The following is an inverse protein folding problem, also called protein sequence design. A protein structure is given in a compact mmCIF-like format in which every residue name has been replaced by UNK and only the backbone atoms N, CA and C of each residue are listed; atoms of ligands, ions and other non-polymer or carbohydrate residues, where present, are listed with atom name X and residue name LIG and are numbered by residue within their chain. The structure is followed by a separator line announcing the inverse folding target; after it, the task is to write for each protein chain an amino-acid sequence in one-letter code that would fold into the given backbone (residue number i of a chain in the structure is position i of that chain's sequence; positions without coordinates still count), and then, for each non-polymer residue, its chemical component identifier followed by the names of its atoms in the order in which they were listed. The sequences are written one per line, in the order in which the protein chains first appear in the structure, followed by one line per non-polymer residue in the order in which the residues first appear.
data_IF_551944232127
#
_entry.id   IF_551944232127
#
_cell.length_a   1.000
_cell.length_b   1.000
_cell.length_c   1.000
_cell.angle_alpha   90.00
_cell.angle_beta   90.00
_cell.angle_gamma   90.00
#
_symmetry.space_group_name_H-M   'P 1'
#
loop_
_entity.id
_entity.type
_entity.pdbx_description
1 polymer ?
#
# COMPACT_ATOMS: atom_id res chain seq x y z
N UNK A 1 1.15 -3.75 14.22
CA UNK A 1 0.10 -3.76 13.02
C UNK A 1 0.82 -4.98 12.37
N UNK A 2 -0.11 -5.23 10.87
CA UNK A 2 0.44 -6.64 10.09
C UNK A 2 2.16 -6.50 9.76
N UNK A 3 3.03 -5.87 9.99
CA UNK A 3 4.65 -5.49 9.63
C UNK A 3 5.07 -5.77 10.79
N UNK A 4 4.71 -5.72 12.11
CA UNK A 4 5.03 -5.82 13.32
C UNK A 4 5.83 -6.98 13.53
N UNK A 5 5.26 -8.15 12.93
CA UNK A 5 5.36 -9.70 12.64
C UNK A 5 6.24 -10.13 11.88
N UNK A 6 7.09 -8.95 11.13
CA UNK A 6 7.78 -9.36 9.73
C UNK A 6 9.13 -10.05 10.47
N UNK A 7 9.89 -9.70 11.13
CA UNK A 7 11.10 -9.91 11.87
C UNK A 7 10.98 -11.25 12.55
N UNK A 8 10.04 -11.45 12.90
CA UNK A 8 9.47 -13.23 13.35
C UNK A 8 9.28 -14.41 12.35
N UNK A 9 8.45 -13.53 10.81
CA UNK A 9 8.55 -14.12 10.27
C UNK A 9 9.22 -14.43 9.19
N UNK A 10 9.97 -13.23 9.12
CA UNK A 10 11.50 -13.40 8.04
C UNK A 10 12.77 -12.78 8.80
N UNK A 11 13.40 -13.97 9.51
CA UNK A 11 14.57 -14.30 10.83
C UNK A 11 15.92 -13.41 10.13
N UNK A 12 15.94 -13.16 8.34
CA UNK A 12 16.95 -12.67 7.79
C UNK A 12 16.80 -11.23 7.64
N UNK A 13 15.76 -10.76 8.12
CA UNK A 13 15.17 -9.23 7.87
C UNK A 13 16.03 -8.00 8.93
N UNK A 14 16.72 -7.16 8.57
CA UNK A 14 17.45 -6.77 9.20
C UNK A 14 16.35 -5.16 9.74
N UNK A 15 15.56 -5.08 8.18
CA UNK A 15 15.34 -3.35 8.66
C UNK A 15 13.77 -3.84 7.65
N UNK A 16 12.81 -2.78 8.17
CA UNK A 16 11.50 -2.93 7.43
C UNK A 16 10.49 -1.42 7.98
N UNK A 17 10.22 -0.67 6.83
CA UNK A 17 9.20 0.47 7.34
C UNK A 17 8.60 0.37 6.10
N UNK A 18 7.30 1.29 6.29
CA UNK A 18 5.79 1.44 5.92
C UNK A 18 5.76 3.02 5.31
N UNK A 19 5.96 3.25 4.60
CA UNK A 19 5.99 4.96 4.15
C UNK A 19 4.96 5.57 3.01
N UNK A 20 4.51 6.59 3.61
CA UNK A 20 3.09 7.40 2.50
C UNK A 20 3.77 8.15 1.92
N UNK A 21 3.93 7.97 0.42
CA UNK A 21 5.10 8.67 -0.98
C UNK A 21 4.37 10.42 -0.99
N UNK A 22 3.73 10.81 -0.61
CA UNK A 22 2.78 12.05 -0.49
C UNK A 22 1.60 11.70 -1.57
N UNK A 23 1.30 13.04 -2.58
CA UNK A 23 -0.36 12.35 -2.58
C UNK A 23 -0.17 13.15 -4.42
N UNK A 24 0.15 14.69 -4.18
CA UNK A 24 0.26 15.30 -5.12
C UNK A 24 0.67 16.67 -4.88
N UNK A 25 1.16 17.73 -5.55
CA UNK A 25 2.06 19.08 -5.12
C UNK A 25 1.39 19.39 -4.65
N UNK A 26 -0.34 20.14 -5.01
CA UNK A 26 -1.05 21.00 -4.58
C UNK A 26 -1.35 20.40 -3.35
N UNK A 27 -1.51 19.11 -3.20
CA UNK A 27 -2.38 18.50 -1.80
C UNK A 27 -1.34 18.45 -0.95
N UNK A 28 0.40 18.55 -1.01
CA UNK A 28 1.14 18.45 -0.10
C UNK A 28 2.04 19.80 0.12
N UNK A 29 1.76 20.80 -0.38
CA UNK A 29 2.38 21.84 -0.54
C UNK A 29 0.90 23.29 0.18
N UNK A 30 -0.19 22.83 -0.53
CA UNK A 30 -1.46 23.89 0.18
C UNK A 30 -1.98 23.51 0.98
N UNK A 31 -2.84 22.08 1.03
CA UNK A 31 -4.11 21.86 1.50
C UNK A 31 -3.65 21.62 2.81
N UNK A 32 -2.38 20.57 3.00
CA UNK A 32 -1.79 20.04 4.09
C UNK A 32 -1.52 21.10 5.35
N UNK A 33 -0.80 22.08 4.56
CA UNK A 33 -0.19 23.31 5.65
C UNK A 33 -1.54 23.70 6.10
N UNK A 34 -2.24 24.31 4.99
CA UNK A 34 -3.42 24.94 5.57
C UNK A 34 -4.43 23.93 6.64
N UNK A 35 -4.26 22.66 6.30
CA UNK A 35 -5.36 21.77 6.87
C UNK A 35 -4.85 21.97 8.24
N UNK A 36 -3.23 21.95 8.43
CA UNK A 36 -2.58 21.89 10.09
C UNK A 36 -2.97 23.21 10.47
N UNK A 37 -2.94 24.14 10.22
CA UNK A 37 -3.70 25.83 9.91
C UNK A 37 -4.85 25.74 10.98
N UNK A 38 -5.66 25.31 10.06
CA UNK A 38 -6.87 25.13 10.18
C UNK A 38 -7.57 24.54 11.59
N UNK A 39 -6.91 22.99 11.87
CA UNK A 39 -7.10 22.16 12.71
C UNK A 39 -6.35 22.89 14.33
N UNK A 40 -5.11 23.42 13.82
CA UNK A 40 -4.92 24.19 15.36
C UNK A 40 -6.32 25.54 15.74
N UNK A 41 -6.55 26.24 15.09
CA UNK A 41 -7.72 26.97 15.26
C UNK A 41 -9.00 26.73 15.56
N UNK A 42 -9.54 26.11 14.41
CA UNK A 42 -11.21 25.34 14.94
C UNK A 42 -11.00 23.84 14.79
N UNK A 43 -10.55 23.07 15.93
CA UNK A 43 -10.64 21.67 15.84
C UNK A 43 -11.60 20.74 15.96
N UNK A 44 -12.88 21.38 16.22
CA UNK A 44 -14.31 20.28 15.93
C UNK A 44 -14.50 21.07 14.98
N UNK A 45 -14.21 22.11 14.05
CA UNK A 45 -15.50 22.61 12.92
C UNK A 45 -14.60 22.40 11.83
N UNK A 46 -12.65 22.31 11.94
CA UNK A 46 -12.15 22.35 10.93
C UNK A 46 -12.12 21.30 9.84
N UNK A 47 -12.40 19.94 10.78
CA UNK A 47 -12.33 18.75 9.67
C UNK A 47 -13.09 18.39 8.56
N UNK A 48 -14.24 18.43 8.46
CA UNK A 48 -15.16 18.60 7.64
C UNK A 48 -14.73 19.58 6.25
N UNK A 49 -14.73 20.71 6.41
CA UNK A 49 -14.18 21.36 5.31
C UNK A 49 -12.76 21.21 4.52
N UNK A 50 -11.75 20.79 5.52
CA UNK A 50 -10.38 20.62 5.34
C UNK A 50 -10.61 18.90 4.84
N UNK A 51 -11.29 18.11 5.12
CA UNK A 51 -11.10 16.56 4.09
C UNK A 51 -12.22 16.76 2.82
N UNK A 52 -13.56 17.87 2.64
CA UNK A 52 -13.89 18.08 1.46
C UNK A 52 -12.53 18.68 0.16
N UNK A 53 -12.25 19.68 0.59
CA UNK A 53 -10.79 20.08 -0.09
C UNK A 53 -9.82 19.35 -0.50
N UNK A 54 -9.39 18.18 0.44
CA UNK A 54 -8.33 16.94 0.47
C UNK A 54 -9.47 16.29 -0.69
N UNK A 55 -10.13 15.53 -0.77
CA UNK A 55 -10.69 14.77 -1.40
C UNK A 55 -11.05 15.64 -2.68
N UNK A 56 -11.19 16.96 -3.23
CA UNK A 56 -11.60 18.02 -4.24
C UNK A 56 -10.09 18.06 -4.75
N UNK A 57 -8.74 18.27 -4.38
CA UNK A 57 -7.71 18.27 -4.41
C UNK A 57 -7.03 17.36 -5.14
N UNK A 58 -7.24 16.15 -4.26
CA UNK A 58 -7.15 14.80 -4.96
C UNK A 58 -7.45 14.46 -6.52
N UNK A 59 -9.25 14.37 -6.37
CA UNK A 59 -9.92 14.36 -7.62
C UNK A 59 -8.96 15.48 -9.06
N UNK A 60 -9.16 16.66 -8.42
CA UNK A 60 -8.71 17.66 -9.46
C UNK A 60 -7.12 17.88 -9.95
N UNK A 61 -6.41 17.50 -9.20
CA UNK A 61 -4.68 17.21 -9.39
C UNK A 61 -3.82 15.89 -9.93
N UNK A 62 -5.14 15.24 -9.53
CA UNK A 62 -4.48 13.46 -9.59
C UNK A 62 -5.03 13.53 -11.05
N UNK A 63 -3.93 13.65 -12.58
CA UNK A 63 -4.31 13.50 -13.43
C UNK A 63 -4.02 11.84 -13.89
N UNK A 64 -4.44 11.12 -14.59
CA UNK A 64 -3.60 9.91 -15.37
C UNK A 64 -2.38 10.03 -15.48
N UNK A 65 -1.21 9.71 -15.76
CA UNK A 65 -1.43 7.76 -14.92
C UNK A 65 -1.08 7.65 -13.64
N UNK A 66 -1.58 8.90 -13.11
CA UNK A 66 -1.16 8.69 -11.28
C UNK A 66 -2.33 8.20 -10.59
N UNK A 67 -2.62 7.09 -10.68
CA UNK A 67 -3.14 6.05 -9.35
C UNK A 67 -2.78 6.04 -7.92
N UNK A 68 -3.05 4.84 -7.52
CA UNK A 68 -2.97 4.67 -6.27
C UNK A 68 -1.07 3.75 -6.36
N UNK A 69 -0.01 3.84 -6.11
CA UNK A 69 0.75 2.70 -5.94
C UNK A 69 1.39 2.52 -4.28
N UNK A 70 1.97 0.80 -4.43
CA UNK A 70 2.10 0.59 -3.48
C UNK A 70 3.49 -0.03 -4.03
N UNK A 71 4.71 0.97 -3.56
CA UNK A 71 6.34 0.38 -4.29
C UNK A 71 6.66 -0.50 -3.06
N UNK A 72 7.28 -1.51 -3.29
CA UNK A 72 8.07 -2.17 -2.61
C UNK A 72 9.74 -2.07 -2.65
N UNK A 73 10.37 -1.58 -2.02
CA UNK A 73 11.78 -1.73 -2.40
C UNK A 73 12.61 -2.20 -1.54
N UNK A 74 13.18 -2.98 -1.81
CA UNK A 74 14.05 -4.49 -0.98
C UNK A 74 15.34 -4.76 -1.33
N UNK A 75 16.68 -4.73 -0.72
CA UNK A 75 17.78 -5.10 -0.64
C UNK A 75 18.63 -6.28 0.38
N UNK A 76 19.22 -6.86 -0.64
CA UNK A 76 19.42 -7.77 0.19
C UNK A 76 20.79 -9.07 -0.37
N UNK A 77 20.49 -10.24 0.10
CA UNK A 77 21.28 -11.45 -0.61
C UNK A 77 21.27 -12.09 -1.36
N UNK A 78 20.74 -12.18 -2.32
CA UNK A 78 20.66 -13.95 -3.00
C UNK A 78 21.48 -14.62 -3.41
N UNK A 79 21.41 -15.85 -3.55
CA UNK A 79 22.37 -16.84 -3.85
C UNK A 79 24.02 -16.17 -4.27
N UNK A 80 24.47 -15.52 -2.77
CA UNK A 80 25.40 -15.07 -2.41
C UNK A 80 25.87 -14.31 -3.04
N UNK A 81 25.23 -12.93 -4.11
CA UNK A 81 25.14 -11.67 -4.69
C UNK A 81 24.40 -10.87 -3.88
N UNK A 82 24.71 -9.56 -3.88
CA UNK A 82 23.81 -8.65 -3.88
C UNK A 82 22.71 -8.40 -4.58
N UNK A 83 21.47 -7.88 -4.11
CA UNK A 83 20.46 -7.88 -4.72
C UNK A 83 19.61 -6.81 -4.93
N UNK A 84 18.92 -6.19 -5.32
CA UNK A 84 17.73 -5.53 -5.49
C UNK A 84 16.81 -5.69 -6.07
N UNK A 85 15.33 -5.54 -5.27
CA UNK A 85 14.33 -6.12 -5.77
C UNK A 85 13.36 -4.83 -5.55
N UNK A 86 12.60 -4.85 -6.75
CA UNK A 86 11.49 -3.88 -6.21
C UNK A 86 10.30 -4.24 -7.14
N UNK A 87 9.48 -4.08 -6.01
CA UNK A 87 7.68 -4.64 -6.61
C UNK A 87 7.05 -3.42 -6.64
N UNK A 88 6.18 -3.18 -7.96
CA UNK A 88 5.27 -1.94 -8.14
C UNK A 88 3.75 -2.75 -8.02
N UNK A 89 2.73 -2.22 -7.12
CA UNK A 89 0.98 -2.32 -6.97
C UNK A 89 0.76 -1.12 -7.42
N UNK A 90 0.07 -0.93 -8.65
CA UNK A 90 -0.73 0.30 -9.28
C UNK A 90 -2.07 0.13 -9.64
N UNK A 91 -2.82 0.80 -9.62
CA UNK A 91 -4.11 0.91 -9.74
C UNK A 91 -4.69 2.61 -10.13
N UNK A 92 -5.57 2.70 -11.42
CA UNK A 92 -6.24 4.34 -11.05
C UNK A 92 -6.50 4.69 -9.72
N UNK A 93 -7.95 3.64 -9.66
CA UNK A 93 -8.53 3.85 -8.36
C UNK A 93 -7.97 3.13 -6.98
N UNK A 94 -7.74 3.80 -6.22
CA UNK A 94 -7.17 3.73 -4.80
C UNK A 94 -8.04 3.27 -3.78
N UNK A 95 -9.44 3.29 -4.31
CA UNK A 95 -10.53 2.38 -3.59
C UNK A 95 -10.53 0.73 -4.19
N UNK A 96 -10.37 0.99 -5.54
CA UNK A 96 -10.25 -0.49 -6.34
C UNK A 96 -8.78 -1.06 -5.38
N UNK A 97 -8.05 -0.46 -5.04
CA UNK A 97 -6.71 -1.11 -5.35
C UNK A 97 -6.96 -1.41 -3.69
N UNK A 98 -7.32 -1.10 -2.82
CA UNK A 98 -7.85 -1.22 -1.09
C UNK A 98 -8.58 -2.42 -1.15
N UNK A 99 -9.84 -2.53 -2.26
CA UNK A 99 -10.97 -3.67 -1.86
C UNK A 99 -9.97 -4.93 -2.62
N UNK A 100 -9.51 -5.17 -3.79
CA UNK A 100 -9.09 -5.83 -4.21
C UNK A 100 -8.54 -6.98 -3.14
N UNK A 101 -7.53 -6.66 -2.60
CA UNK A 101 -6.84 -7.35 -1.76
C UNK A 101 -8.01 -8.37 -0.42
N UNK A 102 -8.97 -7.70 -0.26
CA UNK A 102 -10.27 -8.01 0.26
C UNK A 102 -10.83 -8.93 -0.08
N UNK A 103 -11.18 -9.05 -1.85
CA UNK A 103 -11.90 -9.60 -2.23
C UNK A 103 -10.94 -10.93 -2.74
N UNK A 104 -9.69 -10.95 -2.65
CA UNK A 104 -8.95 -12.28 -2.87
C UNK A 104 -8.75 -12.63 -2.17
N UNK A 105 -8.45 -12.13 -0.28
CA UNK A 105 -8.69 -12.92 1.09
C UNK A 105 -9.74 -13.44 0.67
N UNK A 106 -10.97 -13.15 0.39
CA UNK A 106 -12.44 -14.02 0.58
C UNK A 106 -12.63 -15.01 -0.30
N UNK A 107 -11.77 -15.03 -1.72
CA UNK A 107 -11.91 -16.39 -2.60
C UNK A 107 -10.90 -16.94 -2.33
N UNK A 108 -9.98 -17.03 -1.42
CA UNK A 108 -8.98 -17.83 -1.04
C UNK A 108 -9.21 -18.39 0.16
N UNK A 109 -10.19 -17.87 1.02
CA UNK A 109 -10.63 -18.36 2.42
C UNK A 109 -12.16 -19.53 1.72
N UNK A 110 -12.73 -18.98 0.63
CA UNK A 110 -13.50 -19.84 0.14
C UNK A 110 -13.37 -20.98 -0.68
N UNK A 111 -11.67 -20.72 -1.58
CA UNK A 111 -10.78 -22.55 -1.74
C UNK A 111 -10.65 -23.09 -0.33
N UNK A 112 -10.32 -22.73 0.92
CA UNK A 112 -10.14 -23.30 1.78
C UNK A 112 -8.78 -22.97 2.40
N UNK A 113 -8.08 -21.94 1.49
CA UNK A 113 -7.17 -21.46 2.55
C UNK A 113 -6.63 -21.29 3.73
N UNK A 114 -6.16 -21.07 4.55
CA UNK A 114 -5.91 -20.15 6.02
C UNK A 114 -7.27 -20.37 6.81
N UNK A 115 -7.95 -21.53 6.63
CA UNK A 115 -8.79 -21.93 8.01
C UNK A 115 -7.95 -22.61 9.19
N UNK A 116 -7.69 -21.36 10.06
CA UNK A 116 -7.10 -21.63 11.33
C UNK A 116 -7.83 -20.80 12.30
N UNK A 117 -8.35 -21.36 13.59
CA UNK A 117 -8.90 -20.70 14.58
C UNK A 117 -8.39 -19.71 14.77
N UNK A 118 -9.29 -18.44 15.38
CA UNK A 118 -8.75 -17.40 15.75
C UNK A 118 -8.79 -16.20 15.09
N UNK A 119 -8.41 -14.98 15.52
CA UNK A 119 -7.73 -13.78 15.15
C UNK A 119 -6.90 -13.83 14.37
N UNK A 120 -7.20 -13.36 13.04
CA UNK A 120 -5.83 -13.33 12.38
C UNK A 120 -5.69 -12.15 11.11
N UNK A 121 -4.55 -11.46 11.10
CA UNK A 121 -4.40 -10.61 10.36
C UNK A 121 -4.11 -11.16 8.99
N UNK A 122 -5.03 -10.31 7.91
CA UNK A 122 -5.16 -10.73 6.06
C UNK A 122 -3.50 -10.79 5.02
N UNK A 123 -2.68 -10.48 5.50
CA UNK A 123 -1.80 -10.37 5.31
C UNK A 123 -0.52 -12.55 6.01
N UNK A 124 -1.06 -12.73 7.24
CA UNK A 124 -0.44 -13.87 7.67
C UNK A 124 -1.09 -15.39 7.72
N UNK A 125 -2.39 -15.03 6.84
CA UNK A 125 -3.49 -16.08 6.68
C UNK A 125 -3.22 -16.53 5.04
N UNK A 126 -3.30 -15.55 4.36
CA UNK A 126 -3.14 -15.53 2.53
C UNK A 126 -2.25 -16.08 1.96
N UNK A 127 -2.30 -16.64 1.36
CA UNK A 127 -0.94 -16.71 0.53
C UNK A 127 -0.18 -15.76 -0.74
N UNK A 128 0.31 -14.89 -0.09
CA UNK A 128 0.55 -14.01 -1.13
C UNK A 128 0.88 -14.37 -2.12
N UNK A 129 1.61 -15.37 -3.11
CA UNK A 129 1.74 -15.45 -4.38
C UNK A 129 0.53 -15.66 -5.39
N UNK A 130 -0.35 -16.80 -4.62
CA UNK A 130 -2.07 -16.65 -4.82
C UNK A 130 -2.67 -15.05 -4.69
N UNK A 131 -2.44 -14.14 -4.09
CA UNK A 131 -2.91 -12.77 -4.15
C UNK A 131 -2.35 -12.27 -4.81
N UNK A 132 -1.17 -12.06 -5.24
CA UNK A 132 -1.05 -11.19 -6.40
C UNK A 132 -1.22 -12.31 -7.72
N UNK A 133 -1.51 -13.16 -8.21
CA UNK A 133 -1.85 -13.54 -9.27
C UNK A 133 -3.55 -13.37 -9.30
N UNK A 134 -4.37 -13.45 -8.03
CA UNK A 134 -5.70 -12.73 -8.03
C UNK A 134 -5.88 -11.25 -8.29
N UNK A 135 -4.77 -10.18 -7.75
CA UNK A 135 -4.86 -9.08 -8.06
C UNK A 135 -4.43 -8.87 -9.22
N UNK A 136 -3.29 -9.32 -10.06
CA UNK A 136 -3.65 -9.13 -11.50
C UNK A 136 -4.36 -9.48 -12.77
N UNK A 137 -5.69 -10.25 -11.60
CA UNK A 137 -6.74 -11.02 -12.80
C UNK A 137 -7.84 -9.84 -12.44
N UNK A 138 -7.70 -9.02 -11.64
CA UNK A 138 -8.47 -7.87 -11.18
C UNK A 138 -8.03 -6.60 -12.23
N UNK A 139 -7.38 -6.98 -13.02
CA UNK A 139 -6.84 -5.57 -13.85
C UNK A 139 -5.46 -4.97 -13.16
N UNK A 140 -5.12 -5.49 -11.98
CA UNK A 140 -4.31 -4.25 -11.28
C UNK A 140 -2.51 -4.63 -11.68
N UNK A 141 -2.44 -3.58 -11.90
CA UNK A 141 -1.06 -3.41 -12.93
C UNK A 141 0.19 -3.80 -11.39
N UNK A 142 0.90 -4.99 -12.09
CA UNK A 142 1.93 -5.38 -10.75
C UNK A 142 3.07 -5.52 -11.88
N UNK A 143 4.15 -4.63 -11.97
CA UNK A 143 5.85 -4.56 -12.23
C UNK A 143 6.73 -5.39 -10.81
N UNK A 144 7.51 -6.24 -11.36
CA UNK A 144 8.96 -6.47 -10.56
C UNK A 144 10.10 -6.18 -11.63
N UNK A 145 10.93 -5.91 -10.45
CA UNK A 145 12.35 -5.66 -11.30
C UNK A 145 13.49 -6.26 -10.37
N UNK A 146 14.16 -7.13 -10.57
CA UNK A 146 15.15 -7.13 -9.73
C UNK A 146 16.49 -6.30 -10.70
N UNK A 147 17.56 -6.41 -9.73
CA UNK A 147 18.55 -5.41 -10.25
C UNK A 147 20.26 -6.32 -9.40
N UNK A 148 20.88 -6.75 -10.25
CA UNK A 148 22.08 -6.56 -8.82
C UNK A 148 22.84 -5.31 -9.08
N UNK A 149 22.64 -5.31 -7.68
CA UNK A 149 23.41 -4.31 -7.12
C UNK A 149 24.81 -4.20 -7.23
N UNK A 150 25.66 -3.19 -7.91
CA UNK A 150 26.79 -3.03 -8.28
C UNK A 150 27.80 -2.80 -6.83
#
# INVERSE_FOLDING_TARGET
EELSALPELIPSLKSSGFYVGGFNWFVDYFIMPLGWMWTRIAPIYGARPVSKMLVWGLKKFSTPPYGTVLHLQSSGISNGKKCNYELRIAHESGYYLTAAPVVACVIQLLKGAGRKPGLWFQAHLMNPQQMLTDLKKMEIVIESHESDSI
#
